data_IF_007444270131
#
_entry.id   IF_007444270131
#
_cell.length_a   1.000
_cell.length_b   1.000
_cell.length_c   1.000
_cell.angle_alpha   90.00
_cell.angle_beta   90.00
_cell.angle_gamma   90.00
#
_symmetry.space_group_name_H-M   'P 1'
#
loop_
_entity.id
_entity.type
_entity.pdbx_description
1 polymer ?
#
# COMPACT_ATOMS: atom_id res chain seq x y z
N UNK A 1 -1.68 -9.17 22.44
CA UNK A 1 -2.05 -8.75 21.34
C UNK A 1 -0.82 -8.22 20.34
N UNK A 2 -0.49 -8.60 19.50
CA UNK A 2 0.77 -7.70 18.36
C UNK A 2 0.13 -7.71 16.83
N UNK A 3 0.22 -6.38 16.49
CA UNK A 3 -0.05 -5.95 15.31
C UNK A 3 1.67 -5.43 14.63
N UNK A 4 1.64 -5.77 13.35
CA UNK A 4 2.97 -5.80 12.76
C UNK A 4 2.58 -4.83 11.70
N UNK A 5 3.05 -3.92 11.43
CA UNK A 5 2.82 -3.33 10.47
C UNK A 5 4.42 -2.77 9.33
N UNK A 6 4.13 -3.35 8.22
CA UNK A 6 5.50 -3.38 7.46
C UNK A 6 5.07 -2.73 5.79
N UNK A 7 5.87 -1.49 5.20
CA UNK A 7 6.00 -1.07 4.20
C UNK A 7 6.81 -2.11 3.13
N UNK A 8 6.15 -1.96 2.17
CA UNK A 8 6.99 -2.70 1.01
C UNK A 8 8.38 -2.47 0.97
N UNK A 9 8.87 -2.63 0.44
CA UNK A 9 10.22 -2.53 -0.15
C UNK A 9 10.70 -1.43 -0.80
N UNK A 10 11.77 -1.28 -1.60
CA UNK A 10 12.13 -0.09 -3.05
C UNK A 10 11.70 -0.27 -3.66
N UNK A 11 10.92 -0.17 -4.16
CA UNK A 11 10.53 -0.34 -5.53
C UNK A 11 11.13 0.24 -6.97
N UNK A 12 11.38 -0.50 -8.24
CA UNK A 12 11.89 0.54 -9.37
C UNK A 12 11.35 2.08 -9.62
N UNK A 13 10.32 2.30 -9.17
CA UNK A 13 9.44 3.54 -9.57
C UNK A 13 9.92 4.29 -8.49
N UNK A 14 10.37 3.62 -7.25
CA UNK A 14 10.59 4.43 -6.22
C UNK A 14 11.91 4.98 -6.47
N UNK A 15 12.87 4.33 -6.95
CA UNK A 15 14.21 4.50 -7.30
C UNK A 15 14.39 5.62 -8.40
N UNK A 16 13.59 5.14 -9.44
CA UNK A 16 13.50 6.35 -10.45
C UNK A 16 12.53 7.56 -9.90
N UNK A 17 12.34 7.71 -8.88
CA UNK A 17 11.40 9.03 -8.29
C UNK A 17 10.35 8.94 -8.88
N UNK A 18 9.63 7.99 -9.58
CA UNK A 18 8.34 8.12 -10.37
C UNK A 18 7.26 7.94 -9.17
N UNK A 19 6.09 8.90 -9.47
CA UNK A 19 4.59 8.47 -9.03
C UNK A 19 4.18 6.87 -9.47
N UNK A 20 3.89 6.20 -8.08
CA UNK A 20 3.75 4.94 -8.72
C UNK A 20 2.02 4.53 -8.91
N UNK A 21 1.33 5.04 -7.67
CA UNK A 21 0.19 4.53 -7.30
C UNK A 21 -0.31 3.46 -7.14
N UNK A 22 -1.68 2.83 -7.98
CA UNK A 22 -1.65 1.54 -8.73
C UNK A 22 -0.85 0.64 -9.41
N UNK A 23 0.31 1.30 -10.02
CA UNK A 23 0.72 0.81 -11.25
C UNK A 23 1.72 -0.11 -10.99
N UNK A 24 1.65 -1.76 -11.44
CA UNK A 24 2.54 -3.05 -10.68
C UNK A 24 3.47 -2.76 -11.19
N UNK A 25 4.45 -2.25 -9.81
CA UNK A 25 6.42 -2.41 -10.53
C UNK A 25 6.87 -3.33 -9.53
N UNK A 26 8.08 -4.00 -9.84
CA UNK A 26 8.71 -4.70 -9.35
C UNK A 26 9.79 -4.47 -8.21
N UNK A 27 10.13 -4.78 -7.28
CA UNK A 27 11.00 -4.44 -6.29
C UNK A 27 12.58 -4.48 -7.14
N UNK A 28 13.99 -3.34 -6.34
CA UNK A 28 14.94 -3.30 -6.75
C UNK A 28 15.68 -4.63 -5.35
N UNK A 29 16.98 -4.63 -5.95
CA UNK A 29 17.69 -5.40 -4.98
C UNK A 29 17.55 -4.96 -3.83
N UNK A 30 17.64 -3.75 -3.77
CA UNK A 30 17.57 -3.05 -2.57
C UNK A 30 16.38 -3.40 -1.43
N UNK A 31 15.03 -3.15 -2.11
CA UNK A 31 13.64 -3.63 -1.74
C UNK A 31 13.87 -5.06 -1.20
N UNK A 32 14.23 -5.75 -2.30
CA UNK A 32 14.06 -7.54 -1.87
C UNK A 32 15.26 -7.56 -0.10
N UNK A 33 16.41 -6.83 -0.12
CA UNK A 33 17.33 -7.10 1.03
C UNK A 33 16.17 -5.96 1.87
N UNK A 34 15.67 -4.84 1.64
CA UNK A 34 14.87 -4.61 3.14
C UNK A 34 14.19 -5.54 3.25
N UNK A 35 13.22 -6.23 2.62
CA UNK A 35 12.59 -7.16 3.09
C UNK A 35 12.89 -8.39 3.88
N UNK A 36 14.25 -9.00 3.49
CA UNK A 36 14.71 -9.91 4.18
C UNK A 36 15.26 -9.51 5.54
N UNK A 37 15.95 -8.25 5.56
CA UNK A 37 15.94 -8.14 6.86
C UNK A 37 15.11 -7.45 7.81
N UNK A 38 14.07 -7.31 7.20
CA UNK A 38 12.49 -6.70 8.15
C UNK A 38 11.79 -8.43 8.67
N UNK A 39 11.67 -9.42 7.75
CA UNK A 39 11.18 -10.64 8.49
C UNK A 39 12.95 -11.52 9.20
N UNK A 40 14.34 -11.00 9.13
CA UNK A 40 14.87 -11.52 10.14
C UNK A 40 14.98 -10.68 11.43
N UNK A 41 14.46 -9.15 11.64
CA UNK A 41 14.46 -8.48 12.51
C UNK A 41 12.81 -9.12 13.30
N UNK A 42 11.75 -9.67 12.51
CA UNK A 42 10.55 -10.19 13.09
C UNK A 42 10.99 -11.07 14.15
N UNK A 43 12.08 -12.19 13.59
CA UNK A 43 11.65 -13.24 13.77
C UNK A 43 12.73 -13.48 14.97
N UNK A 44 13.53 -12.73 15.19
CA UNK A 44 14.64 -12.46 16.39
C UNK A 44 13.58 -11.40 17.58
N UNK A 45 12.82 -11.15 17.37
CA UNK A 45 12.13 -10.73 18.16
C UNK A 45 10.70 -11.64 18.44
N UNK A 46 10.93 -13.15 17.89
CA UNK A 46 10.02 -14.13 18.50
C UNK A 46 8.57 -13.87 18.32
N UNK A 47 7.99 -13.56 17.41
CA UNK A 47 6.67 -12.93 17.33
C UNK A 47 6.08 -14.14 15.78
N UNK A 48 5.65 -14.88 16.61
CA UNK A 48 5.36 -16.34 15.96
C UNK A 48 3.16 -14.96 15.21
N UNK A 49 3.45 -15.35 13.91
CA UNK A 49 1.86 -14.83 13.24
C UNK A 49 1.35 -15.66 13.08
N UNK A 50 -0.25 -15.10 13.25
CA UNK A 50 -1.00 -16.04 12.72
C UNK A 50 -1.75 -15.49 11.20
N UNK A 51 -1.99 -14.16 11.07
CA UNK A 51 -2.67 -13.88 10.02
C UNK A 51 -1.41 -12.70 9.42
N UNK A 52 -1.80 -12.54 8.00
CA UNK A 52 -1.15 -11.78 6.80
C UNK A 52 -2.40 -10.93 6.06
N UNK A 53 -2.38 -9.93 6.19
CA UNK A 53 -2.78 -9.28 5.15
C UNK A 53 -2.00 -8.45 4.04
N UNK A 54 -2.18 -8.20 2.82
CA UNK A 54 -1.45 -7.36 1.60
C UNK A 54 -2.35 -7.06 0.93
N UNK A 55 -1.62 -6.19 -0.03
CA UNK A 55 -2.68 -5.56 -1.06
C UNK A 55 -2.22 -7.01 -2.30
N UNK A 56 -2.73 -6.24 -3.34
CA UNK A 56 -2.84 -7.10 -4.48
C UNK A 56 -1.77 -6.41 -5.31
N UNK A 57 -1.05 -5.95 -5.16
CA UNK A 57 0.68 -5.15 -5.70
C UNK A 57 1.66 -5.65 -5.85
N UNK A 58 1.82 -6.56 -6.79
CA UNK A 58 3.29 -7.36 -6.15
C UNK A 58 4.29 -6.43 -5.62
N UNK A 59 5.08 -5.39 -5.37
CA UNK A 59 5.87 -5.11 -4.54
C UNK A 59 5.21 -5.46 -2.74
N UNK A 60 4.37 -5.27 -2.45
CA UNK A 60 3.72 -5.74 -1.36
C UNK A 60 3.99 -7.12 -1.19
N UNK A 61 3.33 -7.94 -2.09
CA UNK A 61 3.03 -9.10 -1.87
C UNK A 61 4.65 -9.75 -2.22
N UNK A 62 5.62 -9.66 -3.13
CA UNK A 62 7.13 -10.06 -3.14
C UNK A 62 7.67 -9.45 -1.62
N UNK A 63 7.32 -8.13 -1.25
CA UNK A 63 8.15 -7.54 0.64
C UNK A 63 7.42 -9.43 1.01
N UNK A 64 6.56 -9.34 1.42
CA UNK A 64 5.64 -10.08 2.21
C UNK A 64 6.05 -11.64 2.03
N UNK A 65 6.51 -12.27 0.73
CA UNK A 65 6.78 -13.44 0.18
C UNK A 65 8.27 -13.29 0.80
N UNK A 66 9.41 -12.71 0.33
CA UNK A 66 10.41 -12.45 1.06
C UNK A 66 10.62 -12.36 2.53
N UNK A 67 9.95 -11.34 3.19
CA UNK A 67 9.77 -11.41 4.59
C UNK A 67 9.82 -12.92 4.99
N UNK A 68 8.43 -13.39 5.09
CA UNK A 68 7.93 -14.77 5.24
C UNK A 68 8.60 -16.09 4.94
N UNK A 69 9.94 -15.87 4.30
CA UNK A 69 10.52 -17.28 3.92
C UNK A 69 11.80 -17.10 4.77
N UNK A 70 12.12 -15.84 5.84
CA UNK A 70 12.98 -16.00 7.01
C UNK A 70 12.35 -16.16 8.40
N UNK A 71 10.54 -17.20 8.24
CA UNK A 71 10.09 -17.45 9.55
C UNK A 71 10.41 -18.66 9.83
N UNK A 72 10.80 -19.38 10.43
CA UNK A 72 11.35 -21.01 10.51
C UNK A 72 9.93 -21.67 10.78
N UNK A 73 9.73 -22.56 10.47
CA UNK A 73 7.96 -23.25 10.38
C UNK A 73 6.60 -22.18 10.90
N UNK A 74 6.70 -21.24 10.71
CA UNK A 74 5.69 -20.22 10.83
C UNK A 74 4.82 -19.90 9.33
N UNK A 75 3.91 -20.52 9.68
CA UNK A 75 3.05 -20.33 8.28
C UNK A 75 1.93 -19.80 8.48
N UNK A 76 1.72 -18.77 8.70
CA UNK A 76 0.13 -17.83 9.01
C UNK A 76 -0.44 -17.99 7.61
N UNK A 77 -2.01 -18.00 7.94
CA UNK A 77 -2.97 -17.65 6.69
C UNK A 77 -2.74 -16.23 6.48
N UNK A 78 -2.46 -15.86 5.00
CA UNK A 78 -2.92 -14.99 4.20
C UNK A 78 -3.46 -14.78 3.38
N UNK A 79 -3.96 -13.48 3.35
CA UNK A 79 -5.23 -12.55 2.46
C UNK A 79 -4.78 -11.06 2.03
N UNK A 80 -5.15 -11.37 0.51
CA UNK A 80 -5.05 -10.31 -0.37
C UNK A 80 -6.23 -9.79 -0.42
N UNK A 81 -6.21 -8.29 -0.16
CA UNK A 81 -7.15 -7.64 -0.45
C UNK A 81 -6.61 -5.69 -1.06
N UNK A 82 -7.66 -5.74 -2.15
CA UNK A 82 -7.15 -4.23 -3.12
C UNK A 82 -7.28 -2.99 -2.19
N UNK A 83 -7.90 -3.02 -1.16
CA UNK A 83 -8.63 -2.25 -0.26
C UNK A 83 -6.92 -1.37 0.70
N UNK A 84 -6.00 -2.10 0.52
CA UNK A 84 -4.56 -2.66 1.43
C UNK A 84 -3.94 -1.93 0.63
N UNK A 85 -4.02 -1.29 -1.26
CA UNK A 85 -3.37 -0.83 -1.84
C UNK A 85 -2.79 0.50 -1.99
N UNK A 86 -2.15 0.88 -2.75
CA UNK A 86 -1.22 2.37 -2.18
C UNK A 86 -2.06 3.46 -2.81
N UNK A 87 -2.23 4.90 -2.19
CA UNK A 87 -3.17 5.99 -2.85
C UNK A 87 -3.01 5.86 -4.54
N UNK A 88 -4.07 5.89 -5.23
CA UNK A 88 -4.21 5.93 -6.66
C UNK A 88 -3.49 7.47 -6.73
N UNK A 89 -2.70 7.46 -7.51
CA UNK A 89 -1.69 9.35 -8.30
C UNK A 89 -3.17 9.89 -9.34
N UNK A 90 -3.83 9.22 -9.86
CA UNK A 90 -4.33 9.78 -11.12
C UNK A 90 -3.37 9.82 -12.27
N UNK A 91 -3.51 10.62 -12.86
CA UNK A 91 -2.64 10.74 -14.00
C UNK A 91 -1.26 11.22 -13.91
N UNK A 92 -0.85 11.21 -12.94
CA UNK A 92 0.51 11.16 -12.06
C UNK A 92 1.02 10.16 -12.27
N UNK A 93 0.50 8.57 -12.25
CA UNK A 93 1.57 7.81 -12.35
C UNK A 93 1.90 7.33 -13.08
N UNK A 94 3.29 7.07 -13.28
CA UNK A 94 4.45 6.90 -14.20
C UNK A 94 5.51 8.58 -14.66
N UNK A 95 4.92 9.06 -14.15
CA UNK A 95 5.92 10.99 -14.29
C UNK A 95 6.71 10.68 -13.30
N UNK A 96 7.65 11.14 -13.50
CA UNK A 96 8.72 11.67 -12.76
C UNK A 96 8.81 12.98 -11.52
N UNK A 97 8.64 12.85 -9.99
CA UNK A 97 8.18 13.65 -9.26
C UNK A 97 9.23 15.21 -9.77
N UNK A 98 10.48 14.98 -9.88
CA UNK A 98 11.07 16.04 -10.65
C UNK A 98 10.59 16.95 -11.36
N UNK A 99 10.72 16.32 -12.57
CA UNK A 99 9.78 16.72 -13.73
C UNK A 99 8.33 17.26 -13.64
N UNK A 100 7.55 16.63 -13.14
CA UNK A 100 6.23 17.20 -13.11
C UNK A 100 6.25 18.43 -12.01
N UNK A 101 7.04 18.55 -10.77
CA UNK A 101 7.78 19.97 -9.84
C UNK A 101 8.13 21.28 -10.82
N UNK A 102 8.99 21.07 -11.72
CA UNK A 102 9.52 21.70 -12.66
C UNK A 102 8.10 22.28 -13.87
N UNK A 103 7.16 21.44 -14.29
CA UNK A 103 6.09 21.80 -14.78
C UNK A 103 5.13 22.88 -14.07
N UNK A 104 4.89 22.16 -12.73
CA UNK A 104 3.59 22.42 -12.16
C UNK A 104 3.66 23.22 -10.85
N UNK A 105 5.02 23.65 -10.83
CA UNK A 105 6.05 23.97 -8.98
C UNK A 105 5.74 23.01 -8.22
N UNK A 106 6.93 23.31 -7.19
CA UNK A 106 6.87 22.60 -5.82
C UNK A 106 5.96 22.38 -5.20
N UNK A 107 5.53 23.60 -4.89
CA UNK A 107 4.23 23.31 -4.17
C UNK A 107 2.80 22.70 -4.35
N UNK A 108 2.46 23.17 -5.56
CA UNK A 108 1.49 22.11 -6.43
C UNK A 108 1.65 20.97 -6.22
N UNK A 109 2.94 20.24 -6.33
CA UNK A 109 3.25 18.90 -6.17
C UNK A 109 3.28 18.29 -4.85
N UNK A 110 3.52 19.00 -3.84
CA UNK A 110 3.80 19.04 -2.94
C UNK A 110 2.69 19.17 -2.00
N UNK A 111 1.48 19.79 -2.98
CA UNK A 111 -0.35 19.45 -2.44
C UNK A 111 -0.63 18.06 -2.88
N UNK A 112 -0.42 18.06 -3.81
CA UNK A 112 -0.89 16.35 -4.42
C UNK A 112 -0.49 15.29 -3.96
N UNK A 113 0.84 15.62 -2.85
CA UNK A 113 2.14 14.51 -2.34
C UNK A 113 0.97 14.37 -1.28
N UNK A 114 0.56 15.75 -0.02
CA UNK A 114 0.72 15.61 1.12
C UNK A 114 -0.35 15.86 1.39
N UNK A 115 -1.38 16.38 1.15
CA UNK A 115 -2.66 17.26 1.60
C UNK A 115 -3.78 16.04 1.68
N UNK A 116 -4.66 16.56 2.92
CA UNK A 116 -5.36 15.11 3.06
C UNK A 116 -6.64 15.10 2.17
N UNK A 117 -7.39 15.94 2.03
CA UNK A 117 -8.15 16.46 0.95
C UNK A 117 -8.53 16.40 -0.53
N UNK A 118 -7.47 17.21 -0.85
CA UNK A 118 -6.93 17.51 -2.41
C UNK A 118 -5.92 15.87 -3.05
N UNK A 119 -7.03 15.49 -4.20
CA UNK A 119 -6.14 14.36 -4.67
C UNK A 119 -5.65 15.51 -6.37
N UNK A 120 -4.49 14.46 -6.82
CA UNK A 120 -3.76 14.56 -7.53
C UNK A 120 -5.10 14.62 -9.33
N UNK A 121 -4.47 15.15 -10.15
CA UNK A 121 -5.57 15.24 -11.36
C UNK A 121 -6.10 13.57 -11.84
N UNK A 122 -7.16 13.32 -11.62
CA UNK A 122 -7.97 12.19 -12.31
C UNK A 122 -6.96 11.48 -13.70
N UNK A 123 -7.51 10.49 -13.96
CA UNK A 123 -7.11 9.58 -14.51
C UNK A 123 -8.65 9.94 -15.85
N UNK A 124 -8.61 9.86 -16.84
CA UNK A 124 -10.09 9.50 -17.95
C UNK A 124 -10.72 8.19 -17.35
N UNK A 125 -12.19 7.97 -17.83
CA UNK A 125 -12.37 6.81 -17.56
C UNK A 125 -12.48 5.94 -18.87
N UNK A 126 -11.63 6.39 -19.94
CA UNK A 126 -11.15 5.57 -21.37
C UNK A 126 -9.81 5.62 -21.16
N UNK A 127 -8.84 5.89 -20.07
CA UNK A 127 -7.66 5.86 -19.98
C UNK A 127 -7.16 4.20 -19.84
N UNK A 128 -6.50 3.78 -20.47
CA UNK A 128 -6.29 2.66 -20.26
C UNK A 128 -4.69 2.00 -18.84
N UNK A 129 -4.73 2.96 -18.27
CA UNK A 129 -3.68 2.59 -16.48
C UNK A 129 -5.06 2.86 -15.50
N UNK A 130 -6.32 3.32 -16.14
CA UNK A 130 -7.48 3.44 -15.33
C UNK A 130 -7.83 1.58 -14.45
N UNK A 131 -7.53 1.58 -13.66
CA UNK A 131 -7.65 0.05 -13.12
C UNK A 131 -8.95 -0.52 -13.48
N UNK A 132 -10.61 0.02 -13.88
CA UNK A 132 -11.34 -0.44 -14.66
C UNK A 132 -10.94 -1.63 -15.64
N UNK A 133 -9.61 -1.87 -16.30
CA UNK A 133 -9.14 -2.30 -17.11
C UNK A 133 -8.26 -3.68 -16.98
N UNK A 134 -7.75 -3.05 -15.68
CA UNK A 134 -6.80 -4.76 -15.21
C UNK A 134 -7.43 -5.56 -14.66
N UNK A 135 -7.03 -6.77 -15.01
CA UNK A 135 -8.04 -8.10 -14.57
C UNK A 135 -7.85 -8.48 -13.47
N UNK A 136 -7.08 -7.57 -12.17
CA UNK A 136 -7.09 -7.61 -10.88
C UNK A 136 -8.57 -7.37 -10.06
N UNK A 137 -8.98 -6.78 -10.96
CA UNK A 137 -10.13 -5.66 -10.22
C UNK A 137 -11.53 -6.13 -11.01
N UNK A 138 -11.49 -6.60 -11.75
CA UNK A 138 -12.72 -7.25 -12.97
C UNK A 138 -13.78 -7.58 -12.29
N UNK A 139 -13.44 -8.70 -11.02
CA UNK A 139 -14.59 -8.92 -10.25
C UNK A 139 -15.13 -7.67 -9.35
N UNK A 140 -14.54 -6.61 -9.23
CA UNK A 140 -15.48 -5.11 -8.39
C UNK A 140 -16.25 -4.68 -9.49
N UNK A 141 -17.21 -3.46 -8.23
CA UNK A 141 -18.39 -2.96 -9.34
C UNK A 141 -17.48 -1.64 -9.35
N UNK A 142 -17.24 -1.44 -11.50
CA UNK A 142 -16.59 -0.24 -11.67
C UNK A 142 -16.23 1.12 -10.85
N UNK A 143 -17.84 1.75 -10.69
CA UNK A 143 -18.28 2.96 -9.27
C UNK A 143 -17.10 2.70 -8.41
N UNK A 144 -16.62 1.94 -7.95
CA UNK A 144 -15.85 1.94 -6.96
C UNK A 144 -14.20 1.88 -6.72
N UNK A 145 -14.00 1.70 -8.27
CA UNK A 145 -12.42 1.75 -8.52
C UNK A 145 -12.04 3.56 -8.51
N UNK A 146 -10.99 4.00 -8.17
CA UNK A 146 -10.56 4.96 -8.22
C UNK A 146 -9.97 5.21 -9.54
N UNK A 147 -10.11 6.88 -9.85
CA UNK A 147 -9.42 7.76 -11.16
C UNK A 147 -8.19 8.38 -10.18
N UNK A 148 -8.35 8.93 -9.25
CA UNK A 148 -7.39 9.58 -8.18
C UNK A 148 -7.76 9.67 -7.21
N UNK A 149 -7.24 9.30 -5.96
CA UNK A 149 -7.11 9.80 -4.31
C UNK A 149 -6.29 10.53 -3.32
N UNK A 150 -6.75 11.10 -2.72
CA UNK A 150 -6.24 11.92 -1.51
C UNK A 150 -6.33 11.06 -1.08
N UNK A 151 -5.45 11.25 0.73
CA UNK A 151 -5.54 10.60 2.06
C UNK A 151 -6.54 10.10 2.17
N UNK A 152 -7.76 11.03 2.15
CA UNK A 152 -8.80 10.93 2.88
C UNK A 152 -9.48 10.04 2.00
N UNK A 153 -9.50 9.87 0.82
CA UNK A 153 -10.18 8.96 0.16
C UNK A 153 -9.33 7.38 0.34
N UNK A 154 -8.19 7.44 0.59
CA UNK A 154 -7.70 6.37 1.02
C UNK A 154 -8.02 5.73 2.34
N UNK A 155 -8.46 6.56 3.28
CA UNK A 155 -8.76 6.26 4.80
C UNK A 155 -10.19 5.66 4.83
N UNK A 156 -10.94 6.69 3.71
CA UNK A 156 -12.43 5.74 3.35
C UNK A 156 -12.44 4.23 2.70
N UNK A 157 -11.36 4.16 1.59
CA UNK A 157 -11.42 2.88 1.47
C UNK A 157 -10.68 1.38 2.43
N UNK A 158 -9.84 2.13 3.32
CA UNK A 158 -9.33 1.55 4.15
C UNK A 158 -9.71 1.08 5.26
N UNK A 159 -10.79 1.83 6.23
CA UNK A 159 -11.46 1.85 7.67
C UNK A 159 -11.87 0.63 7.08
N UNK A 160 -13.20 0.66 6.53
CA UNK A 160 -14.06 -0.55 7.09
C UNK A 160 -13.31 -1.58 6.70
N UNK A 161 -12.56 -1.93 5.75
CA UNK A 161 -11.75 -3.05 6.22
C UNK A 161 -11.23 -3.45 7.12
N UNK A 162 -10.33 -2.36 7.70
CA UNK A 162 -10.09 -2.40 9.01
C UNK A 162 -10.57 -3.13 10.28
N UNK A 163 -11.85 -2.35 10.15
CA UNK A 163 -13.16 -2.32 11.36
C UNK A 163 -13.79 -3.51 11.35
N UNK A 164 -14.33 -3.75 10.32
CA UNK A 164 -15.16 -4.97 9.92
C UNK A 164 -13.93 -6.88 10.11
N UNK A 165 -13.05 -6.64 9.56
CA UNK A 165 -12.19 -7.84 9.43
C UNK A 165 -10.91 -7.66 9.94
N UNK A 166 -10.03 -6.81 9.89
CA UNK A 166 -8.68 -7.21 10.64
C UNK A 166 -8.57 -6.83 12.28
N UNK A 167 -9.18 -5.45 12.38
CA UNK A 167 -9.60 -5.32 14.08
C UNK A 167 -10.22 -6.41 15.00
N UNK A 168 -10.89 -7.12 14.55
CA UNK A 168 -11.93 -8.14 15.37
C UNK A 168 -10.88 -9.14 15.30
N UNK A 169 -9.78 -9.60 14.49
CA UNK A 169 -8.78 -10.21 14.61
C UNK A 169 -7.61 -10.39 15.31
N UNK A 170 -7.55 -8.91 15.16
CA UNK A 170 -6.60 -8.21 16.51
C UNK A 170 -6.93 -8.41 17.78
N UNK A 171 -8.57 -8.61 17.92
CA UNK A 171 -9.36 -8.28 19.17
C UNK A 171 -9.66 -9.84 20.00
N UNK A 172 -8.99 -10.58 19.02
CA UNK A 172 -9.08 -11.83 19.05
C UNK A 172 -8.04 -12.68 19.58
N UNK A 173 -7.07 -11.75 19.58
CA UNK A 173 -5.53 -12.51 20.11
C UNK A 173 -4.75 -12.73 19.37
N UNK A 174 -5.25 -12.52 18.18
CA UNK A 174 -4.81 -12.80 16.89
C UNK A 174 -3.23 -12.26 16.73
N UNK A 175 -2.13 -12.49 16.05
CA UNK A 175 -0.57 -11.69 15.62
C UNK A 175 -0.38 -11.78 14.04
N UNK A 176 -1.11 -10.33 13.96
CA UNK A 176 -1.19 -9.84 12.70
C UNK A 176 -0.16 -8.95 12.01
N UNK A 177 0.19 -8.78 10.48
CA UNK A 177 0.97 -8.54 10.02
C UNK A 177 -0.07 -8.19 8.78
N UNK A 178 0.61 -6.56 8.64
CA UNK A 178 -0.32 -6.03 7.85
C UNK A 178 0.91 -5.47 6.85
N UNK A 179 1.14 -5.90 5.36
CA UNK A 179 2.16 -5.48 4.18
C UNK A 179 1.68 -4.56 3.06
N UNK A 180 1.79 -3.18 3.39
CA UNK A 180 1.40 -2.02 2.48
C UNK A 180 2.28 -1.42 2.27
N UNK A 181 1.46 -0.49 2.02
CA UNK A 181 2.49 0.99 1.27
C UNK A 181 2.48 2.03 2.52
N UNK A 182 2.94 3.14 1.61
CA UNK A 182 3.07 4.27 2.46
C UNK A 182 1.76 5.34 2.86
N UNK A 183 0.89 5.28 2.30
CA UNK A 183 -0.21 6.00 1.97
C UNK A 183 -1.16 5.53 2.73
N UNK A 184 -1.62 3.85 2.65
CA UNK A 184 -2.39 2.91 2.84
C UNK A 184 -2.08 2.78 4.72
N UNK A 185 -0.90 2.36 4.79
CA UNK A 185 0.10 2.52 6.50
C UNK A 185 -0.34 3.89 7.17
N UNK A 186 -0.18 4.82 6.51
CA UNK A 186 -0.74 6.36 7.06
C UNK A 186 -1.97 6.40 7.45
N UNK A 187 -2.75 6.21 6.52
CA UNK A 187 -4.28 5.74 6.64
C UNK A 187 -4.57 5.30 7.81
N UNK A 188 -4.23 4.26 8.08
CA UNK A 188 -4.03 3.09 9.12
C UNK A 188 -3.80 3.77 10.84
N UNK A 189 -2.34 4.53 10.66
CA UNK A 189 -1.99 5.03 11.70
C UNK A 189 -2.70 6.57 12.09
N UNK A 190 -3.03 7.02 10.71
CA UNK A 190 -3.91 8.13 11.26
C UNK A 190 -5.40 7.81 12.33
N UNK A 191 -5.51 7.07 11.73
CA UNK A 191 -7.03 5.97 12.23
C UNK A 191 -6.64 5.99 14.27
N UNK A 192 -5.35 4.79 14.18
CA UNK A 192 -5.09 4.41 15.63
C UNK A 192 -4.45 5.43 16.53
N UNK A 193 -3.75 6.45 15.85
CA UNK A 193 -3.54 7.62 16.72
C UNK A 193 -4.04 8.35 17.24
N UNK A 194 -5.48 8.41 16.28
CA UNK A 194 -6.48 9.36 16.35
C UNK A 194 -5.62 10.64 16.17
N UNK A 195 -4.99 10.84 14.91
CA UNK A 195 -4.38 12.53 14.35
C UNK A 195 -5.21 12.43 13.86
N UNK A 196 -5.72 14.00 14.15
CA UNK A 196 -6.46 15.34 12.95
C UNK A 196 -6.23 15.57 11.64
#
# INVERSE_FOLDING_TARGET
MKLVLLRHGQSKWNLENKFTGWTDVELTKKGESEAKRAGKLIGEEGIKLDLVYTSVLKRAINTMNICLSNFDNNKPDIFYDWRLNERHYGSLQGLNKSETAKKYGDDQVLIWRRSYDISPPALSSDDERHPRFDKKYESLDKSILPSSECLKDTVKRFLPFWEKTISLKVKEGKKVMIVAHGNSLRALVKHLDRIS
#
